data_IF_989487789801
#
_entry.id   IF_989487789801
#
_cell.length_a   1.000
_cell.length_b   1.000
_cell.length_c   1.000
_cell.angle_alpha   90.00
_cell.angle_beta   90.00
_cell.angle_gamma   90.00
#
_symmetry.space_group_name_H-M   'P 1'
#
loop_
_entity.id
_entity.type
_entity.pdbx_description
1 polymer ?
#
# COMPACT_ATOMS: atom_id res chain seq x y z
N UNK A 1 14.75 18.92 -25.23
CA UNK A 1 12.93 18.31 -25.76
C UNK A 1 12.52 18.71 -24.81
N UNK A 2 11.13 18.50 -25.11
CA UNK A 2 9.98 19.15 -24.12
C UNK A 2 10.17 18.04 -23.46
N UNK A 3 9.76 18.75 -21.81
CA UNK A 3 9.71 17.54 -21.04
C UNK A 3 7.85 17.14 -21.04
N UNK A 4 8.20 15.62 -20.65
CA UNK A 4 6.92 15.22 -20.97
C UNK A 4 5.96 15.51 -19.32
N UNK A 5 4.66 15.74 -19.89
CA UNK A 5 3.47 16.34 -18.39
C UNK A 5 3.53 15.67 -17.82
N UNK A 6 2.97 14.22 -18.23
CA UNK A 6 2.64 12.98 -16.72
C UNK A 6 3.17 12.17 -17.46
N UNK A 7 4.13 11.35 -16.27
CA UNK A 7 4.48 9.73 -16.75
C UNK A 7 3.58 9.14 -15.67
N UNK A 8 3.21 7.41 -16.00
CA UNK A 8 2.89 6.43 -15.13
C UNK A 8 4.18 5.96 -14.06
N UNK A 9 4.20 5.85 -12.97
CA UNK A 9 5.44 5.21 -12.63
C UNK A 9 4.82 3.69 -11.77
N UNK A 10 5.27 2.76 -12.49
CA UNK A 10 5.10 1.20 -11.57
C UNK A 10 6.20 0.62 -10.73
N UNK A 11 5.65 0.65 -9.16
CA UNK A 11 7.03 -0.12 -8.62
C UNK A 11 6.36 -1.70 -8.17
N UNK A 12 7.44 -2.44 -9.08
CA UNK A 12 7.01 -3.75 -9.31
C UNK A 12 8.00 -4.90 -8.70
N UNK A 13 7.87 -6.02 -8.11
CA UNK A 13 8.57 -7.49 -7.77
C UNK A 13 7.89 -8.62 -7.71
N UNK A 14 7.92 -9.28 -8.91
CA UNK A 14 7.37 -10.81 -9.09
C UNK A 14 5.88 -10.36 -9.21
N UNK A 15 5.52 -9.67 -9.93
CA UNK A 15 4.09 -9.26 -10.80
C UNK A 15 3.54 -9.75 -11.93
N UNK A 16 3.92 -10.77 -12.59
CA UNK A 16 3.90 -10.94 -13.64
C UNK A 16 1.96 -10.87 -14.44
N UNK A 17 1.03 -11.58 -12.98
CA UNK A 17 0.22 -11.60 -13.02
C UNK A 17 -0.29 -10.27 -12.89
N UNK A 18 -0.32 -8.91 -12.80
CA UNK A 18 -0.73 -7.64 -12.69
C UNK A 18 -0.35 -6.68 -13.32
N UNK A 19 0.69 -6.98 -14.01
CA UNK A 19 1.97 -5.92 -14.93
C UNK A 19 1.60 -5.24 -15.89
N UNK A 20 0.49 -6.36 -16.75
CA UNK A 20 0.04 -5.84 -18.39
C UNK A 20 -0.77 -4.89 -18.06
N UNK A 21 -2.00 -5.48 -17.39
CA UNK A 21 -3.27 -5.08 -17.39
C UNK A 21 -2.62 -3.71 -16.19
N UNK A 22 -2.28 -3.31 -15.46
CA UNK A 22 -1.92 -2.08 -14.65
C UNK A 22 -0.80 -1.08 -15.99
N UNK A 23 -0.29 -1.90 -16.42
CA UNK A 23 0.27 -0.54 -17.90
C UNK A 23 -0.91 -0.48 -18.72
N UNK A 24 -1.36 -1.10 -19.39
CA UNK A 24 -2.75 -0.86 -19.90
C UNK A 24 -3.68 0.24 -19.23
N UNK A 25 -3.91 0.28 -18.02
CA UNK A 25 -4.58 1.25 -17.25
C UNK A 25 -4.04 2.59 -17.34
N UNK A 26 -2.45 2.79 -17.41
CA UNK A 26 -1.84 3.79 -17.80
C UNK A 26 -1.90 4.45 -19.29
N UNK A 27 -1.98 3.66 -20.30
CA UNK A 27 -2.00 3.95 -21.68
C UNK A 27 -1.99 5.69 -22.05
N UNK A 28 -3.07 6.36 -21.07
CA UNK A 28 -3.51 7.31 -20.98
C UNK A 28 -2.21 8.81 -20.74
N UNK A 29 -1.13 8.59 -20.06
CA UNK A 29 -0.21 9.05 -19.48
C UNK A 29 0.73 9.33 -20.84
N UNK A 30 1.32 10.41 -20.95
CA UNK A 30 2.77 10.12 -22.09
C UNK A 30 3.47 9.46 -22.06
N UNK A 31 3.77 8.54 -20.88
CA UNK A 31 4.35 7.04 -21.01
C UNK A 31 4.32 6.25 -19.40
N UNK A 32 4.56 5.14 -19.86
CA UNK A 32 5.00 4.49 -18.35
C UNK A 32 6.12 3.70 -18.30
N UNK A 33 6.74 3.85 -17.18
CA UNK A 33 7.97 3.53 -16.35
C UNK A 33 7.36 2.58 -15.60
N UNK A 34 8.33 1.45 -15.63
CA UNK A 34 8.23 0.20 -14.54
C UNK A 34 9.44 0.02 -13.81
N UNK A 35 9.49 0.37 -12.78
CA UNK A 35 10.82 0.40 -11.90
C UNK A 35 10.36 -1.02 -11.03
N UNK A 36 11.68 -1.39 -11.76
CA UNK A 36 11.50 -3.50 -11.15
C UNK A 36 12.39 -3.71 -10.40
N UNK A 37 12.20 -4.01 -9.19
CA UNK A 37 12.76 -4.67 -8.38
C UNK A 37 13.98 -6.61 -8.00
N UNK A 38 13.91 -6.39 -9.57
CA UNK A 38 14.55 -7.60 -9.96
C UNK A 38 13.86 -9.10 -9.99
N UNK A 39 12.62 -8.62 -10.73
CA UNK A 39 11.55 -9.92 -10.82
C UNK A 39 12.16 -11.19 -11.54
N UNK A 40 11.85 -12.44 -10.64
CA UNK A 40 12.09 -13.81 -11.66
C UNK A 40 11.07 -13.66 -12.30
N UNK A 41 9.94 -13.80 -12.48
CA UNK A 41 8.84 -14.47 -12.77
C UNK A 41 7.87 -13.84 -14.43
N UNK A 42 8.98 -13.51 -14.72
CA UNK A 42 8.80 -13.14 -16.23
C UNK A 42 8.01 -11.15 -16.47
N UNK A 43 7.83 -11.12 -15.25
CA UNK A 43 7.39 -9.31 -15.08
C UNK A 43 7.92 -8.45 -15.58
N UNK A 44 9.22 -8.21 -16.29
CA UNK A 44 9.63 -7.24 -16.78
C UNK A 44 9.66 -7.35 -18.44
N UNK A 45 9.56 -8.64 -18.83
CA UNK A 45 9.40 -9.25 -20.35
C UNK A 45 7.48 -8.48 -20.22
N UNK A 46 7.04 -8.96 -19.68
CA UNK A 46 5.70 -8.38 -20.03
C UNK A 46 5.59 -7.24 -19.83
N UNK A 47 6.09 -6.32 -19.13
CA UNK A 47 5.78 -5.27 -19.08
C UNK A 47 6.12 -4.39 -20.26
N UNK A 48 7.57 -4.71 -21.03
CA UNK A 48 8.12 -4.35 -22.35
C UNK A 48 7.50 -4.90 -23.64
N UNK A 49 6.74 -5.83 -23.45
CA UNK A 49 5.88 -6.37 -24.66
C UNK A 49 4.52 -5.10 -24.24
N UNK A 50 4.07 -4.53 -23.44
CA UNK A 50 2.94 -3.87 -23.28
C UNK A 50 3.52 -2.17 -23.71
N UNK A 51 4.89 -1.69 -23.95
CA UNK A 51 5.59 -0.94 -24.27
C UNK A 51 5.74 0.08 -23.55
N UNK A 52 6.18 -0.58 -22.70
CA UNK A 52 6.43 0.09 -21.33
C UNK A 52 8.21 0.57 -21.03
N UNK A 53 8.48 1.32 -20.77
CA UNK A 53 10.09 1.33 -20.41
C UNK A 53 10.42 0.93 -18.99
N UNK A 54 11.29 0.21 -18.97
CA UNK A 54 11.71 -1.18 -17.88
C UNK A 54 13.00 -0.34 -17.58
N UNK A 55 12.90 -0.03 -15.79
CA UNK A 55 14.28 -0.01 -15.22
C UNK A 55 14.43 -0.80 -14.04
N UNK A 56 15.29 -1.42 -13.83
CA UNK A 56 15.69 -2.26 -12.34
C UNK A 56 16.58 -1.44 -11.80
N UNK A 57 16.04 -1.65 -10.20
CA UNK A 57 16.84 -1.57 -8.67
C UNK A 57 16.31 -2.38 -7.74
N UNK A 58 17.60 -2.86 -7.38
CA UNK A 58 17.57 -3.62 -6.45
C UNK A 58 16.59 -3.07 -5.18
N UNK A 59 15.48 -3.36 -4.59
CA UNK A 59 14.99 -3.27 -3.60
C UNK A 59 15.28 -2.90 -2.45
N UNK A 60 15.72 -1.72 -1.71
CA UNK A 60 15.98 -2.09 -0.30
C UNK A 60 15.14 -1.45 0.77
N UNK A 61 14.10 -0.51 -0.24
CA UNK A 61 12.94 0.34 0.80
C UNK A 61 12.24 0.63 -0.21
N UNK A 62 10.83 1.15 0.09
CA UNK A 62 10.01 1.50 -0.62
C UNK A 62 10.47 3.19 -0.65
N UNK A 63 10.65 4.07 -0.18
CA UNK A 63 11.00 5.69 0.47
C UNK A 63 11.93 5.66 -1.22
N UNK A 64 13.58 4.99 -1.27
CA UNK A 64 14.08 4.87 -2.00
C UNK A 64 13.87 4.60 -3.17
N UNK A 65 13.51 3.15 -3.64
CA UNK A 65 12.37 3.02 -4.61
C UNK A 65 12.12 4.27 -5.44
N UNK A 66 11.18 4.85 -4.50
CA UNK A 66 9.90 5.99 -5.10
C UNK A 66 11.45 7.02 -5.57
N UNK A 67 12.44 7.77 -4.85
CA UNK A 67 13.57 8.25 -4.61
C UNK A 67 13.79 8.11 -6.09
N UNK A 68 14.71 6.71 -6.28
CA UNK A 68 15.34 6.47 -7.81
C UNK A 68 14.27 6.96 -8.93
N UNK A 69 12.67 6.81 -8.59
CA UNK A 69 11.77 6.90 -10.04
C UNK A 69 11.65 8.55 -9.75
N UNK A 70 11.99 9.59 -8.92
CA UNK A 70 11.58 11.26 -9.17
C UNK A 70 13.34 11.76 -9.67
N UNK A 71 14.09 10.61 -9.64
CA UNK A 71 15.55 11.22 -10.10
C UNK A 71 15.72 10.68 -11.40
N UNK A 72 15.02 9.59 -12.02
CA UNK A 72 15.31 9.02 -13.14
C UNK A 72 14.39 8.81 -14.31
N UNK A 73 13.24 9.49 -13.87
CA UNK A 73 11.81 9.69 -14.96
C UNK A 73 12.11 11.26 -15.25
N UNK A 74 11.71 11.66 -16.43
CA UNK A 74 11.38 12.61 -16.97
C UNK A 74 10.53 13.29 -16.98
N UNK A 75 9.54 13.43 -16.18
CA UNK A 75 8.33 14.11 -16.07
C UNK A 75 8.48 15.61 -15.35
N UNK A 76 6.92 16.40 -15.76
CA UNK A 76 6.80 17.44 -14.66
C UNK A 76 6.17 17.00 -13.54
N UNK A 77 4.91 15.62 -13.90
CA UNK A 77 4.14 14.71 -12.89
C UNK A 77 4.67 13.27 -13.13
N UNK A 78 4.58 12.57 -12.19
CA UNK A 78 4.80 11.61 -11.53
C UNK A 78 3.41 10.79 -11.20
N UNK A 79 2.58 9.98 -11.68
CA UNK A 79 1.84 9.40 -11.25
C UNK A 79 2.21 8.03 -10.48
N UNK A 80 2.62 7.31 -9.54
CA UNK A 80 2.73 6.28 -8.73
C UNK A 80 1.35 4.77 -8.61
N UNK A 81 1.86 3.68 -9.36
CA UNK A 81 0.45 3.18 -8.95
C UNK A 81 1.10 1.73 -9.00
N UNK A 82 0.56 1.14 -7.72
CA UNK A 82 1.39 -0.25 -7.59
C UNK A 82 0.56 -1.31 -8.40
N UNK A 83 1.49 -2.26 -8.87
CA UNK A 83 1.36 -3.48 -9.56
C UNK A 83 0.07 -4.25 -9.90
N UNK A 84 -0.42 -4.31 -8.80
CA UNK A 84 -1.91 -4.66 -8.13
C UNK A 84 -2.91 -3.64 -8.46
N UNK A 85 -2.54 -2.29 -8.90
CA UNK A 85 -3.72 -1.26 -8.95
C UNK A 85 -3.91 -0.91 -10.43
N UNK A 86 -5.09 -0.18 -10.43
CA UNK A 86 -5.35 0.28 -12.30
C UNK A 86 -6.04 1.30 -12.13
N UNK A 87 -5.97 2.65 -12.89
CA UNK A 87 -6.23 3.40 -13.13
C UNK A 87 -7.78 3.55 -13.54
N UNK A 88 -8.87 4.11 -13.78
CA UNK A 88 -10.21 4.57 -14.16
C UNK A 88 -9.96 5.20 -14.80
N UNK A 89 -10.87 5.07 -16.03
CA UNK A 89 -11.34 6.28 -16.99
C UNK A 89 -11.86 7.59 -16.83
N UNK A 90 -12.48 7.71 -15.33
CA UNK A 90 -12.32 9.11 -14.71
C UNK A 90 -11.49 9.38 -13.83
N UNK A 91 -10.60 8.57 -13.09
CA UNK A 91 -9.37 9.52 -12.68
C UNK A 91 -8.34 9.67 -13.68
N UNK A 92 -8.37 9.16 -14.99
CA UNK A 92 -7.79 9.61 -16.47
C UNK A 92 -7.95 10.67 -16.40
N UNK A 93 -9.45 11.12 -16.78
CA UNK A 93 -10.19 12.29 -16.93
C UNK A 93 -9.97 13.65 -15.44
N UNK A 94 -9.71 13.24 -14.85
CA UNK A 94 -9.64 14.13 -13.45
C UNK A 94 -8.59 14.49 -13.44
N UNK A 95 -7.51 13.44 -13.65
CA UNK A 95 -5.81 13.85 -13.35
C UNK A 95 -5.76 14.93 -14.66
N UNK A 96 -5.84 15.03 -16.16
CA UNK A 96 -5.42 15.33 -17.07
C UNK A 96 -6.04 17.17 -17.21
N UNK A 97 -7.29 16.99 -16.62
CA UNK A 97 -8.03 18.32 -16.55
C UNK A 97 -7.05 19.38 -15.21
N UNK A 98 -6.81 18.80 -14.20
CA UNK A 98 -6.17 19.13 -13.12
C UNK A 98 -4.78 19.37 -13.14
N UNK A 99 -3.77 18.79 -13.46
CA UNK A 99 -2.36 18.84 -13.87
C UNK A 99 -2.08 20.09 -14.60
N UNK A 100 -2.89 20.78 -15.43
CA UNK A 100 -2.92 21.91 -16.51
C UNK A 100 -2.87 23.27 -15.68
N UNK A 101 -3.38 23.06 -14.45
CA UNK A 101 -3.49 24.58 -13.93
C UNK A 101 -3.70 24.66 -12.26
N UNK A 102 -3.40 23.55 -11.76
CA UNK A 102 -3.76 23.33 -10.36
C UNK A 102 -2.41 24.28 -9.81
N UNK A 103 -2.38 24.72 -8.70
CA UNK A 103 -1.12 25.33 -7.73
C UNK A 103 -0.44 23.93 -6.75
N UNK A 104 -1.41 22.94 -6.58
CA UNK A 104 -0.51 21.95 -5.36
C UNK A 104 0.34 21.21 -5.88
N UNK A 105 1.33 20.90 -5.66
CA UNK A 105 2.68 19.94 -5.77
C UNK A 105 2.08 18.40 -5.45
N UNK A 106 0.95 18.14 -5.18
CA UNK A 106 0.46 16.59 -5.09
C UNK A 106 -1.11 16.59 -4.58
N UNK A 107 -1.41 15.17 -4.55
CA UNK A 107 -2.48 14.66 -4.93
C UNK A 107 -2.55 13.24 -4.41
N UNK A 108 -3.92 13.58 -3.27
CA UNK A 108 -4.37 11.98 -2.17
C UNK A 108 -5.10 11.21 -3.51
N UNK A 109 -4.96 10.59 -3.55
CA UNK A 109 -5.45 9.31 -4.96
C UNK A 109 -6.71 8.13 -3.81
N UNK A 110 -8.00 7.96 -3.84
CA UNK A 110 -8.36 7.56 -3.24
C UNK A 110 -8.43 5.92 -4.14
N UNK A 111 -8.50 4.45 -3.21
CA UNK A 111 -8.46 3.61 -3.40
C UNK A 111 -9.53 2.44 -3.37
N UNK A 112 -10.22 1.57 -4.55
CA UNK A 112 -11.34 1.06 -4.01
C UNK A 112 -10.65 -0.56 -4.13
N UNK A 113 -10.73 -0.58 -2.39
CA UNK A 113 -9.91 -2.13 -2.90
C UNK A 113 -11.22 -2.89 -2.91
N UNK A 114 -10.55 -3.94 -3.62
CA UNK A 114 -11.35 -5.41 -3.84
C UNK A 114 -10.36 -6.19 -3.07
N UNK A 115 -11.46 -6.78 -2.01
CA UNK A 115 -10.61 -8.27 -1.33
C UNK A 115 -11.86 -9.36 -1.42
N UNK A 116 -10.90 -10.89 -1.90
CA UNK A 116 -11.61 -11.57 -2.23
C UNK A 116 -12.93 -11.34 -3.12
N UNK A 117 -12.38 -10.37 -4.02
CA UNK A 117 -13.24 -9.91 -6.03
C UNK A 117 -14.82 -9.51 -5.22
N UNK A 118 -15.12 -8.41 -3.79
CA UNK A 118 -15.40 -8.15 -3.29
C UNK A 118 -14.71 -6.58 -3.16
N UNK A 119 -15.59 -5.10 -3.72
CA UNK A 119 -15.55 -3.79 -3.34
C UNK A 119 -15.77 -3.95 -1.89
N UNK A 120 -14.55 -3.49 -1.45
CA UNK A 120 -14.91 -2.89 0.32
C UNK A 120 -15.49 -1.29 -0.03
N UNK A 121 -16.34 -0.95 0.99
CA UNK A 121 -17.35 0.38 1.08
C UNK A 121 -17.16 1.20 2.76
N UNK A 122 -16.31 -0.17 3.21
CA UNK A 122 -16.45 -0.06 5.10
C UNK A 122 -15.07 -0.80 5.41
N UNK A 123 -15.12 -0.56 7.05
CA UNK A 123 -14.75 -1.47 7.17
C UNK A 123 -12.92 -1.48 7.78
N UNK A 124 -12.58 0.00 7.52
CA UNK A 124 -11.72 0.53 7.67
C UNK A 124 -10.71 0.67 6.24
N UNK A 125 -11.29 -0.13 4.70
CA UNK A 125 -10.57 -0.06 3.74
C UNK A 125 -11.38 0.96 2.57
N UNK A 126 -12.19 1.60 3.25
CA UNK A 126 -12.68 2.87 2.59
C UNK A 126 -12.67 4.17 3.21
N UNK A 127 -12.36 5.34 3.42
CA UNK A 127 -11.83 5.86 1.94
C UNK A 127 -9.99 5.52 2.70
N UNK A 128 -9.58 4.84 1.70
CA UNK A 128 -7.94 5.09 1.47
C UNK A 128 -7.15 5.32 0.55
N UNK A 129 -6.85 6.93 1.25
CA UNK A 129 -6.35 7.82 0.70
C UNK A 129 -4.60 7.43 0.63
N UNK A 130 -4.06 7.32 -0.56
CA UNK A 130 -2.56 7.39 -0.75
C UNK A 130 -1.54 8.74 -1.81
N UNK A 131 -1.35 9.46 -1.29
CA UNK A 131 -0.51 10.55 -1.93
C UNK A 131 0.41 9.89 -3.01
N UNK A 132 -0.49 9.87 -4.53
CA UNK A 132 0.52 9.05 -5.45
C UNK A 132 0.72 10.25 -6.50
N UNK A 133 -0.14 11.72 -6.62
CA UNK A 133 0.18 11.66 -8.20
C UNK A 133 1.08 13.23 -7.40
N UNK A 134 2.25 13.01 -8.04
CA UNK A 134 3.39 14.18 -7.55
C UNK A 134 4.09 15.14 -8.61
N UNK A 135 4.12 16.30 -8.32
CA UNK A 135 4.60 17.24 -8.74
C UNK A 135 6.58 16.37 -8.54
N UNK A 136 7.07 16.73 -9.46
CA UNK A 136 8.36 15.57 -9.36
C UNK A 136 9.47 16.57 -8.31
N UNK A 137 9.51 17.72 -9.04
CA UNK A 137 10.31 18.66 -8.60
C UNK A 137 9.88 19.12 -7.21
N UNK A 138 8.92 18.90 -6.61
CA UNK A 138 8.57 19.24 -5.56
C UNK A 138 8.67 17.90 -4.00
N UNK A 139 8.50 16.97 -5.02
CA UNK A 139 8.63 15.86 -3.77
C UNK A 139 9.95 14.64 -3.40
N UNK A 140 9.94 14.57 -2.20
CA UNK A 140 11.58 13.71 -1.90
C UNK A 140 10.43 12.69 -0.56
N UNK A 141 10.78 11.57 -0.72
CA UNK A 141 10.72 10.36 0.24
C UNK A 141 11.68 10.60 1.15
N UNK A 142 11.42 10.71 2.95
CA UNK A 142 12.57 10.46 3.71
C UNK A 142 13.03 8.69 3.93
N UNK A 143 13.73 8.69 3.45
CA UNK A 143 14.45 7.34 3.10
C UNK A 143 15.03 6.78 4.48
N UNK A 144 15.21 7.69 5.82
CA UNK A 144 15.68 7.25 6.61
C UNK A 144 14.35 6.33 7.63
N UNK A 145 13.32 6.60 7.24
CA UNK A 145 12.21 6.06 7.90
C UNK A 145 11.77 4.93 7.31
N UNK A 146 12.36 3.72 8.09
CA UNK A 146 11.59 2.05 7.45
C UNK A 146 10.23 1.87 7.56
N UNK A 147 9.63 2.65 8.33
CA UNK A 147 7.74 2.34 8.04
C UNK A 147 7.32 3.87 7.88
N UNK A 148 6.18 3.56 7.51
CA UNK A 148 5.36 5.07 6.92
C UNK A 148 5.91 5.62 6.01
N UNK A 149 5.93 5.48 4.62
CA UNK A 149 6.99 6.27 3.90
C UNK A 149 5.81 7.92 3.86
N UNK A 150 6.59 8.59 4.51
CA UNK A 150 6.00 10.13 4.05
C UNK A 150 7.01 10.76 3.17
N UNK A 151 6.30 11.13 2.34
CA UNK A 151 6.65 12.09 1.15
C UNK A 151 6.79 13.11 1.78
N UNK A 152 8.18 13.89 1.66
CA UNK A 152 8.19 15.32 1.85
C UNK A 152 8.07 16.10 1.14
N UNK A 153 6.77 16.74 1.05
CA UNK A 153 6.46 17.61 -0.09
C UNK A 153 6.66 18.93 0.08
N UNK A 154 6.99 20.33 -1.12
CA UNK A 154 7.08 21.61 -0.91
C UNK A 154 5.89 22.17 -1.47
N UNK A 155 4.86 22.05 -0.89
CA UNK A 155 3.73 22.63 -1.29
C UNK A 155 2.94 22.08 -0.85
N UNK A 156 1.07 22.13 -1.07
CA UNK A 156 0.06 21.90 -0.69
C UNK A 156 0.04 20.39 -1.49
N UNK A 157 -1.27 19.79 -0.74
CA UNK A 157 -1.78 18.30 -1.81
C UNK A 157 -3.16 18.45 -1.39
N UNK A 158 -3.96 18.32 -2.47
CA UNK A 158 -5.20 18.17 -2.60
C UNK A 158 -5.50 16.93 -2.54
N UNK A 159 -7.09 16.90 -2.76
CA UNK A 159 -7.60 15.06 -2.99
C UNK A 159 -7.87 14.98 -4.10
N UNK A 160 -8.60 13.55 -4.44
CA UNK A 160 -9.22 13.60 -5.71
C UNK A 160 -10.12 12.68 -5.54
N UNK A 161 -11.23 12.78 -6.21
CA UNK A 161 -12.70 11.87 -6.51
C UNK A 161 -12.50 10.70 -6.84
N UNK A 162 -11.83 10.49 -7.58
CA UNK A 162 -11.61 9.29 -8.84
C UNK A 162 -10.93 8.11 -8.26
N UNK A 163 -11.30 7.23 -8.32
CA UNK A 163 -9.98 6.27 -7.74
C UNK A 163 -9.13 5.12 -8.42
N UNK A 164 -7.97 5.04 -7.97
CA UNK A 164 -7.50 3.69 -8.50
C UNK A 164 -8.63 2.57 -7.55
N UNK A 165 -8.84 1.41 -8.66
CA UNK A 165 -9.18 -0.20 -8.43
C UNK A 165 -7.45 -0.77 -7.64
N UNK A 166 -8.03 -1.15 -6.49
CA UNK A 166 -6.84 -2.13 -5.66
C UNK A 166 -7.44 -3.91 -5.79
N UNK A 167 -6.17 -4.51 -6.25
CA UNK A 167 -6.57 -6.14 -5.99
C UNK A 167 -6.13 -6.50 -4.83
N UNK A 168 -6.34 -6.29 -3.71
CA UNK A 168 -5.73 -6.41 -2.31
C UNK A 168 -5.44 -7.40 -2.24
N UNK A 169 -6.19 -8.41 -1.89
CA UNK A 169 -6.06 -9.97 -1.44
C UNK A 169 -6.81 -10.52 -2.68
N UNK A 170 -6.75 -11.43 -3.65
CA UNK A 170 -7.29 -12.53 -4.43
C UNK A 170 -7.99 -13.60 -3.46
N UNK A 171 -6.59 -14.37 -2.67
CA UNK A 171 -7.23 -15.35 -1.87
C UNK A 171 -6.91 -15.27 -0.84
N UNK A 172 -7.92 -15.91 0.02
CA UNK A 172 -7.46 -15.70 1.22
C UNK A 172 -6.16 -16.42 2.04
N UNK A 173 -5.49 -17.15 1.14
CA UNK A 173 -3.92 -17.49 1.57
C UNK A 173 -3.20 -16.14 1.76
N UNK A 174 -3.36 -15.43 0.58
CA UNK A 174 -2.61 -14.03 0.23
C UNK A 174 -2.79 -13.20 1.43
N UNK A 175 -4.09 -13.43 2.13
CA UNK A 175 -4.11 -12.45 3.04
C UNK A 175 -3.51 -13.07 4.37
N UNK A 176 -4.11 -14.48 4.71
CA UNK A 176 -3.32 -15.10 5.68
C UNK A 176 -1.59 -14.42 5.66
N UNK A 177 -1.09 -14.94 4.66
CA UNK A 177 0.38 -14.71 4.73
C UNK A 177 0.70 -13.08 5.00
N UNK A 178 0.22 -11.95 4.04
CA UNK A 178 0.30 -11.15 4.56
C UNK A 178 -0.21 -10.12 6.32
N UNK A 179 -0.81 -11.06 6.35
CA UNK A 179 -1.49 -10.72 8.16
C UNK A 179 -0.06 -11.33 8.72
N UNK A 180 0.41 -12.33 8.44
CA UNK A 180 1.60 -13.13 9.32
C UNK A 180 2.80 -11.97 9.57
N UNK A 181 3.44 -11.53 8.04
CA UNK A 181 4.12 -10.71 8.26
C UNK A 181 3.83 -9.67 8.87
N UNK A 182 2.91 -8.75 8.80
CA UNK A 182 2.62 -7.82 9.61
C UNK A 182 2.32 -8.07 11.10
N UNK A 183 1.77 -9.04 11.45
CA UNK A 183 2.12 -9.31 12.94
C UNK A 183 3.40 -10.09 13.14
N UNK A 184 4.42 -10.26 12.75
CA UNK A 184 5.63 -10.03 13.08
C UNK A 184 6.50 -9.11 13.19
N UNK A 185 5.98 -8.32 13.00
CA UNK A 185 6.53 -6.65 12.78
C UNK A 185 6.06 -6.26 13.87
N UNK A 186 4.96 -6.08 14.01
CA UNK A 186 3.79 -5.38 15.15
C UNK A 186 4.57 -5.87 16.94
N UNK A 187 4.77 -7.63 16.54
CA UNK A 187 4.72 -8.33 17.80
C UNK A 187 6.13 -7.23 18.37
N UNK A 188 7.23 -7.36 17.44
CA UNK A 188 8.64 -7.05 17.86
C UNK A 188 8.50 -5.21 18.21
N UNK A 189 7.45 -4.30 17.42
CA UNK A 189 7.41 -3.15 18.25
C UNK A 189 7.23 -3.43 19.77
N UNK A 190 5.72 -4.10 19.92
CA UNK A 190 5.37 -3.39 21.07
C UNK A 190 6.24 -4.35 22.09
N UNK A 191 7.23 -5.51 21.86
CA UNK A 191 8.43 -5.78 22.76
C UNK A 191 9.41 -5.15 23.10
N UNK A 192 9.79 -4.26 21.76
CA UNK A 192 10.83 -3.18 21.89
C UNK A 192 10.22 -1.99 22.85
N UNK A 193 8.94 -1.76 22.68
CA UNK A 193 8.08 -0.35 23.22
C UNK A 193 8.08 -0.78 25.11
N UNK A 194 8.76 -2.38 25.55
CA UNK A 194 8.21 -2.92 26.54
C UNK A 194 6.89 -3.57 27.04
N UNK A 195 5.92 -2.98 26.61
CA UNK A 195 4.65 -3.28 26.64
C UNK A 195 4.21 -5.04 27.23
N UNK A 196 3.74 -4.93 28.42
CA UNK A 196 3.28 -6.12 29.10
C UNK A 196 1.90 -6.33 29.27
N UNK A 197 1.64 -6.81 28.61
CA UNK A 197 -0.33 -7.31 28.31
C UNK A 197 -0.47 -7.65 29.25
N UNK A 198 -1.72 -7.23 29.37
CA UNK A 198 -2.43 -8.08 30.81
C UNK A 198 -2.96 -9.67 30.30
N UNK A 199 -4.21 -10.31 31.25
CA UNK A 199 -4.12 -11.98 30.50
C UNK A 199 -5.16 -11.40 29.50
N UNK A 200 -6.04 -10.67 30.30
CA UNK A 200 -6.91 -10.17 29.37
C UNK A 200 -7.17 -9.25 27.80
N UNK A 201 -5.73 -8.98 27.81
CA UNK A 201 -5.55 -7.78 27.09
C UNK A 201 -6.19 -8.75 25.67
N UNK A 202 -5.89 -9.52 25.21
CA UNK A 202 -5.74 -10.41 23.51
C UNK A 202 -7.14 -10.14 23.50
N UNK A 203 -8.33 -10.71 24.44
CA UNK A 203 -9.66 -10.76 23.99
C UNK A 203 -10.53 -9.51 24.44
N UNK A 204 -9.82 -9.04 25.27
CA UNK A 204 -10.90 -7.15 25.13
C UNK A 204 -9.99 -6.38 23.81
N UNK A 205 -8.59 -6.03 23.29
CA UNK A 205 -8.57 -5.99 22.18
C UNK A 205 -8.75 -6.60 21.03
N UNK A 206 -9.43 -8.05 21.02
CA UNK A 206 -10.01 -8.57 19.76
C UNK A 206 -11.71 -8.18 19.69
N UNK A 207 -12.13 -8.14 21.10
CA UNK A 207 -13.62 -7.35 21.06
C UNK A 207 -13.80 -5.91 20.46
N UNK A 208 -12.59 -4.77 20.84
CA UNK A 208 -12.94 -3.94 20.47
C UNK A 208 -12.45 -3.95 19.21
N UNK A 209 -11.34 -4.23 18.80
CA UNK A 209 -11.14 -4.50 17.19
C UNK A 209 -11.95 -4.55 16.46
N UNK A 210 -12.76 -5.56 16.90
CA UNK A 210 -14.30 -6.01 15.73
C UNK A 210 -15.36 -4.83 15.58
N UNK A 211 -15.41 -4.34 16.66
CA UNK A 211 -16.25 -3.59 17.35
C UNK A 211 -16.25 -2.14 16.86
N UNK A 212 -15.10 -2.07 16.75
CA UNK A 212 -14.60 -0.99 15.85
C UNK A 212 -14.75 -0.82 14.24
N UNK A 213 -14.03 -2.07 14.10
CA UNK A 213 -14.55 -2.47 12.00
C UNK A 213 -15.82 -2.25 11.96
N UNK A 214 -16.52 -3.14 12.52
CA UNK A 214 -17.78 -3.59 12.43
C UNK A 214 -18.52 -2.53 12.14
N UNK A 215 -19.03 -1.87 13.44
CA UNK A 215 -19.62 -1.08 14.22
C UNK A 215 -19.28 0.79 13.65
N UNK A 216 -18.04 0.95 14.06
CA UNK A 216 -17.75 1.93 14.39
C UNK A 216 -16.85 2.60 13.13
N UNK A 217 -16.44 2.01 11.99
CA UNK A 217 -16.06 1.88 10.65
C UNK A 217 -17.39 1.28 9.46
N UNK A 218 -18.47 1.29 9.85
CA UNK A 218 -19.41 1.09 9.01
C UNK A 218 -19.75 -0.65 8.72
N UNK A 219 -18.83 -1.61 9.10
CA UNK A 219 -18.44 -2.78 8.36
C UNK A 219 -19.66 -3.69 7.85
N UNK A 220 -20.60 -3.50 8.95
CA UNK A 220 -22.27 -3.90 8.59
C UNK A 220 -22.70 -3.18 7.34
N UNK A 221 -21.96 -2.58 6.31
CA UNK A 221 -22.50 -1.87 4.96
C UNK A 221 -22.02 -3.16 4.25
N UNK A 222 -20.90 -3.24 4.39
CA UNK A 222 -20.20 -4.68 3.53
C UNK A 222 -20.69 -6.01 3.60
N UNK A 223 -21.43 -6.24 4.34
CA UNK A 223 -22.48 -7.47 4.84
C UNK A 223 -22.12 -8.09 5.13
N UNK A 224 -21.86 -9.73 4.59
CA UNK A 224 -20.70 -10.28 5.14
C UNK A 224 -19.26 -10.47 5.26
N UNK A 225 -19.10 -9.73 4.20
CA UNK A 225 -17.41 -9.53 3.68
C UNK A 225 -16.90 -8.83 4.86
N UNK A 226 -17.96 -7.88 4.99
CA UNK A 226 -17.69 -6.81 6.31
C UNK A 226 -17.12 -7.87 7.75
N UNK A 227 -18.28 -8.72 7.89
CA UNK A 227 -18.49 -9.38 9.52
C UNK A 227 -17.13 -10.24 9.00
N UNK A 228 -16.93 -10.89 8.08
CA UNK A 228 -15.72 -12.35 8.31
C UNK A 228 -14.34 -11.26 7.96
N UNK A 229 -14.09 -9.87 7.49
CA UNK A 229 -12.88 -9.30 7.74
C UNK A 229 -12.92 -8.42 9.16
N UNK A 230 -14.01 -8.57 9.59
CA UNK A 230 -13.67 -7.46 11.07
C UNK A 230 -13.14 -8.93 12.16
N UNK A 231 -13.65 -10.25 11.55
CA UNK A 231 -13.71 -11.13 12.56
C UNK A 231 -12.18 -11.47 12.16
N UNK A 232 -11.51 -11.93 11.06
CA UNK A 232 -10.15 -11.94 10.75
C UNK A 232 -9.41 -11.27 11.41
N UNK A 233 -9.43 -9.73 10.95
CA UNK A 233 -8.56 -8.94 11.68
C UNK A 233 -8.83 -8.71 13.12
N UNK A 234 -9.89 -9.11 13.95
CA UNK A 234 -9.87 -9.25 15.57
C UNK A 234 -9.35 -10.53 15.53
N UNK A 235 -8.81 -11.18 15.54
CA UNK A 235 -8.46 -12.77 15.42
C UNK A 235 -6.78 -12.19 15.43
N UNK A 236 -6.63 -11.40 14.71
CA UNK A 236 -5.34 -10.93 14.18
C UNK A 236 -4.71 -10.48 14.97
N UNK A 237 -5.73 -9.36 15.99
CA UNK A 237 -5.29 -9.13 16.91
C UNK A 237 -5.43 -9.39 18.30
N UNK A 238 -5.83 -10.16 18.52
CA UNK A 238 -6.12 -11.27 19.68
C UNK A 238 -4.91 -12.11 19.57
N UNK A 239 -4.11 -12.77 18.55
CA UNK A 239 -3.16 -13.57 17.86
C UNK A 239 -1.39 -12.77 18.45
N UNK A 240 -1.30 -11.01 17.91
CA UNK A 240 -0.26 -10.63 18.54
C UNK A 240 -0.31 -9.72 19.53
N UNK A 241 -1.41 -9.93 20.42
CA UNK A 241 -1.09 -9.75 21.60
C UNK A 241 -0.74 -11.11 22.82
N UNK A 242 -1.39 -12.45 22.33
CA UNK A 242 -0.59 -13.60 22.65
C UNK A 242 0.38 -13.96 22.84
N UNK A 243 1.02 -13.41 21.04
CA UNK A 243 2.83 -13.86 20.94
C UNK A 243 3.55 -13.01 22.16
N UNK A 244 3.22 -11.77 21.96
CA UNK A 244 3.94 -10.47 23.33
C UNK A 244 4.26 -10.95 24.29
N UNK A 245 3.03 -11.85 24.73
CA UNK A 245 2.67 -11.84 26.46
C UNK A 245 3.65 -13.80 26.21
N UNK A 246 3.53 -14.49 24.84
CA UNK A 246 4.86 -15.67 25.24
C UNK A 246 6.31 -15.62 25.42
N UNK A 247 6.73 -14.23 24.38
CA UNK A 247 7.99 -14.12 23.94
C UNK A 247 8.21 -13.42 25.60
N UNK A 248 7.77 -13.00 26.07
CA UNK A 248 7.53 -12.03 27.39
C UNK A 248 7.71 -13.24 28.67
N UNK A 249 7.39 -14.45 28.32
CA UNK A 249 7.75 -15.82 29.24
C UNK A 249 8.90 -16.25 29.41
N UNK A 250 8.83 -16.46 27.74
CA UNK A 250 10.09 -17.21 27.68
C UNK A 250 11.73 -16.53 27.96
N UNK A 251 12.18 -14.85 28.41
CA UNK A 251 12.26 -13.84 28.28
C UNK A 251 12.47 -14.00 30.10
N UNK A 252 11.61 -14.70 31.00
CA UNK A 252 11.71 -14.85 32.20
C UNK A 252 12.05 -16.22 32.73
N UNK A 253 11.96 -17.40 31.75
CA UNK A 253 12.81 -18.53 32.51
C UNK A 253 14.57 -18.14 32.93
N UNK A 254 15.03 -17.96 34.02
CA UNK A 254 16.07 -18.38 33.99
C UNK A 254 16.75 -19.62 33.40
N UNK A 255 18.19 -19.57 32.97
CA UNK A 255 18.64 -20.84 32.00
C UNK A 255 18.35 -21.80 33.98
N UNK A 256 18.26 -22.82 33.42
CA UNK A 256 18.17 -23.65 34.69
C UNK A 256 19.77 -24.46 34.37
N UNK A 257 20.62 -23.95 35.32
CA UNK A 257 22.02 -24.34 34.63
C UNK A 257 22.46 -25.62 35.80
N UNK A 258 22.39 -26.59 34.91
CA UNK A 258 22.95 -28.37 35.09
C UNK A 258 24.25 -28.13 35.55
#
# INVERSE_FOLDING_TARGET
MATELLKGVILTLNEARHIQACVESLAWTDGVVVLDSCSTDGTQDLARATGAEVLEHRFENYAQQRNVALDTVDAEWILFVDADERATPALAAEVRELIRACEETGWWVPRHNHIFGHLMRATGWYPDYQLRLLRRSAARYDSTRHVHEVVDLDGEAGYLESPLIHYNYETLQQFVDKQRRYLDYDVGILQASGTAPHLYTPYTQAVRHFWWRFVTLRGWRDTVWGALLSTLMAYYEMVKYLRVRQALRSDRKPETTS
#
